data_IF_496135419580
#
_entry.id   IF_496135419580
#
_cell.length_a   1.000
_cell.length_b   1.000
_cell.length_c   1.000
_cell.angle_alpha   90.00
_cell.angle_beta   90.00
_cell.angle_gamma   90.00
#
_symmetry.space_group_name_H-M   'P 1'
#
loop_
_entity.id
_entity.type
_entity.pdbx_description
1 polymer ?
#
# COMPACT_ATOMS: atom_id res chain seq x y z
N UNK A 1 -23.80 6.86 -6.85
CA UNK A 1 -24.17 5.43 -5.62
C UNK A 1 -23.71 6.55 -4.74
N UNK A 2 -24.44 5.60 -3.79
CA UNK A 2 -24.64 6.39 -2.48
C UNK A 2 -24.05 6.24 -1.19
N UNK A 3 -23.96 6.82 -0.37
CA UNK A 3 -22.86 6.53 1.12
C UNK A 3 -23.35 5.25 1.81
N UNK A 4 -22.55 4.33 1.78
CA UNK A 4 -23.02 2.59 2.29
C UNK A 4 -22.92 2.58 3.53
N UNK A 5 -22.81 3.58 4.78
CA UNK A 5 -22.27 3.56 5.65
C UNK A 5 -23.31 5.62 6.11
N UNK A 6 -24.31 5.05 7.22
CA UNK A 6 -24.84 6.17 7.90
C UNK A 6 -23.60 7.28 8.86
N UNK A 7 -24.35 8.31 8.72
CA UNK A 7 -23.56 9.41 9.59
C UNK A 7 -22.74 8.56 10.98
N UNK A 8 -23.49 8.38 11.66
CA UNK A 8 -22.56 7.66 13.05
C UNK A 8 -22.11 6.43 12.94
N UNK A 9 -22.51 5.84 11.76
CA UNK A 9 -21.19 4.49 11.26
C UNK A 9 -19.98 5.01 10.66
N UNK A 10 -20.08 5.97 9.69
CA UNK A 10 -18.54 6.88 9.53
C UNK A 10 -17.71 7.65 10.93
N UNK A 11 -19.18 8.10 11.60
CA UNK A 11 -18.46 8.81 13.03
C UNK A 11 -17.51 7.48 13.66
N UNK A 12 -18.07 6.52 13.92
CA UNK A 12 -17.78 5.75 14.89
C UNK A 12 -16.54 4.78 14.20
N UNK A 13 -16.59 4.48 12.81
CA UNK A 13 -15.23 4.10 12.01
C UNK A 13 -14.15 4.95 11.90
N UNK A 14 -14.36 6.24 12.24
CA UNK A 14 -13.22 7.28 12.11
C UNK A 14 -12.33 7.50 13.32
N UNK A 15 -13.26 7.61 14.84
CA UNK A 15 -13.13 7.24 15.57
C UNK A 15 -11.83 5.69 16.40
N UNK A 16 -12.23 4.86 15.04
CA UNK A 16 -11.21 3.66 15.77
C UNK A 16 -10.31 3.60 14.94
N UNK A 17 -10.18 4.61 13.99
CA UNK A 17 -8.70 4.95 13.52
C UNK A 17 -7.74 5.28 13.96
N UNK A 18 -6.44 4.44 14.38
CA UNK A 18 -5.91 4.63 15.35
C UNK A 18 -4.44 5.01 14.74
N UNK A 19 -3.97 5.84 14.99
CA UNK A 19 -2.46 6.61 14.63
C UNK A 19 -1.10 5.91 14.58
N UNK A 20 -1.11 4.96 15.61
CA UNK A 20 -0.35 4.11 16.18
C UNK A 20 -0.57 2.92 16.79
N UNK A 21 0.49 1.81 16.27
CA UNK A 21 -0.28 -0.06 17.12
C UNK A 21 -1.34 -0.59 16.03
N UNK A 22 -1.27 -0.37 14.94
CA UNK A 22 -2.32 -0.60 13.97
C UNK A 22 -2.43 -1.99 13.99
N UNK A 23 -3.28 -3.13 13.19
CA UNK A 23 -3.25 -4.38 12.83
C UNK A 23 -2.14 -4.88 11.97
N UNK A 24 -1.88 -3.95 10.84
CA UNK A 24 -0.74 -4.41 9.91
C UNK A 24 0.39 -4.28 10.23
N UNK A 25 0.49 -3.03 11.01
CA UNK A 25 2.05 -2.55 12.03
C UNK A 25 2.18 -3.49 12.99
N UNK A 26 1.39 -4.03 14.05
CA UNK A 26 1.72 -5.31 14.86
C UNK A 26 2.46 -6.76 14.11
N UNK A 27 1.37 -7.09 12.91
CA UNK A 27 1.42 -8.24 11.64
C UNK A 27 2.87 -7.87 12.01
N UNK A 28 3.54 -7.05 10.91
CA UNK A 28 5.24 -6.66 10.20
C UNK A 28 5.83 -6.84 11.46
N UNK A 29 5.41 -6.53 12.64
CA UNK A 29 6.15 -6.36 14.18
C UNK A 29 6.29 -7.82 14.64
N UNK A 30 5.31 -8.14 14.63
CA UNK A 30 5.71 -10.02 15.11
C UNK A 30 6.70 -10.74 14.20
N UNK A 31 6.05 -10.73 12.62
CA UNK A 31 7.21 -11.16 11.53
C UNK A 31 8.33 -10.86 11.41
N UNK A 32 8.64 -9.71 11.31
CA UNK A 32 9.86 -9.55 11.78
C UNK A 32 11.00 -9.41 13.10
N UNK A 33 10.35 -10.24 13.80
CA UNK A 33 10.83 -10.94 15.71
C UNK A 33 11.07 -12.41 14.85
N UNK A 34 9.94 -13.00 14.65
CA UNK A 34 10.37 -14.45 13.81
C UNK A 34 11.76 -14.57 13.08
N UNK A 35 11.97 -13.45 12.49
CA UNK A 35 13.35 -13.16 11.28
C UNK A 35 14.26 -13.03 12.42
N UNK A 36 14.35 -12.76 13.70
CA UNK A 36 15.50 -12.21 13.98
C UNK A 36 15.70 -10.93 14.17
N UNK A 37 15.27 -10.12 13.72
CA UNK A 37 15.21 -8.99 13.43
C UNK A 37 14.50 -8.53 14.92
N UNK A 38 15.91 -7.30 15.17
CA UNK A 38 15.31 -6.34 16.55
C UNK A 38 15.46 -4.16 15.75
N UNK A 39 14.43 -3.89 16.71
CA UNK A 39 13.93 -2.46 15.56
C UNK A 39 13.96 -1.69 17.01
N UNK A 40 14.37 -0.77 16.90
CA UNK A 40 13.68 0.68 17.76
C UNK A 40 12.10 1.16 16.89
N UNK A 41 11.03 1.76 18.14
CA UNK A 41 10.02 2.02 17.76
C UNK A 41 9.96 3.77 17.37
N UNK A 42 8.96 4.22 17.18
CA UNK A 42 8.42 5.83 17.42
C UNK A 42 9.28 6.71 17.05
N UNK A 43 10.15 6.54 15.78
CA UNK A 43 11.57 7.31 15.05
C UNK A 43 12.48 7.62 16.12
N UNK A 44 13.12 6.97 17.18
CA UNK A 44 13.90 6.97 17.73
C UNK A 44 15.09 5.88 17.15
N UNK A 45 16.08 7.37 16.97
CA UNK A 45 17.43 6.78 16.74
C UNK A 45 18.90 7.23 17.66
N UNK A 46 20.02 7.26 17.63
CA UNK A 46 20.64 7.23 18.52
C UNK A 46 21.18 9.02 18.29
N UNK A 47 20.70 9.56 17.51
CA UNK A 47 20.82 10.88 17.43
C UNK A 47 19.34 12.08 17.60
N UNK A 48 18.78 11.41 18.70
CA UNK A 48 16.84 11.67 18.65
C UNK A 48 16.40 11.50 17.59
N UNK A 49 14.89 12.13 17.34
CA UNK A 49 13.65 11.61 16.62
C UNK A 49 13.90 12.12 15.32
N UNK A 50 13.63 10.72 14.18
CA UNK A 50 13.88 11.18 13.11
C UNK A 50 12.95 11.51 12.13
N UNK A 51 13.05 11.99 11.16
CA UNK A 51 11.93 12.82 10.18
C UNK A 51 10.74 11.50 9.86
N UNK A 52 9.54 12.20 9.99
CA UNK A 52 8.58 11.88 9.47
C UNK A 52 7.97 10.98 11.06
N UNK A 53 8.89 10.79 11.91
CA UNK A 53 8.74 9.54 12.90
C UNK A 53 8.41 7.91 12.50
N UNK A 54 9.20 7.37 11.32
CA UNK A 54 9.14 6.10 11.15
C UNK A 54 9.03 4.78 12.41
N UNK A 55 8.04 4.58 11.98
CA UNK A 55 7.42 3.47 12.64
C UNK A 55 8.65 1.91 13.26
N UNK A 56 9.43 1.46 12.02
CA UNK A 56 10.41 0.79 12.98
C UNK A 56 11.86 1.46 12.36
N UNK A 57 12.88 1.76 13.15
CA UNK A 57 14.07 2.04 13.12
C UNK A 57 15.04 0.74 13.21
N UNK A 58 15.91 0.75 11.91
CA UNK A 58 17.10 -0.18 12.72
C UNK A 58 18.25 0.38 12.46
N UNK A 59 18.72 1.28 13.46
CA UNK A 59 20.01 2.24 13.38
C UNK A 59 21.15 1.39 12.96
N UNK A 60 21.79 0.20 13.08
CA UNK A 60 22.72 -0.51 12.89
C UNK A 60 22.94 -0.74 11.66
N UNK A 61 21.96 -0.39 10.59
CA UNK A 61 21.84 -0.76 9.28
C UNK A 61 21.21 0.53 8.74
N UNK A 62 21.44 1.52 9.13
CA UNK A 62 20.96 3.02 9.04
C UNK A 62 19.57 3.25 7.96
N UNK A 63 18.57 2.30 8.81
CA UNK A 63 17.46 1.84 7.92
C UNK A 63 15.95 2.11 8.46
N UNK A 64 15.15 3.01 8.22
CA UNK A 64 14.20 3.64 8.39
C UNK A 64 12.28 2.62 7.39
N UNK A 65 11.73 2.31 8.32
CA UNK A 65 10.56 1.72 7.73
C UNK A 65 9.48 2.17 8.12
N UNK A 66 8.23 2.86 7.34
CA UNK A 66 7.22 3.42 7.18
C UNK A 66 5.82 2.43 6.86
N UNK A 67 5.24 1.96 7.51
CA UNK A 67 4.01 1.58 7.56
C UNK A 67 2.91 2.17 7.21
N UNK A 68 2.72 2.35 5.64
CA UNK A 68 1.50 3.10 5.32
C UNK A 68 0.17 2.81 4.71
N UNK A 69 -0.98 3.13 5.15
CA UNK A 69 -2.49 2.72 4.93
C UNK A 69 -2.68 3.49 3.50
N UNK A 70 -2.83 2.58 2.74
CA UNK A 70 -3.10 2.41 1.51
C UNK A 70 -3.73 3.65 1.35
N UNK A 71 -5.24 3.69 1.85
CA UNK A 71 -6.26 4.97 2.17
C UNK A 71 -5.61 6.35 2.24
N UNK A 72 -4.60 6.41 3.14
CA UNK A 72 -3.92 7.48 3.85
C UNK A 72 -3.25 8.15 2.86
N UNK A 73 -2.08 7.14 2.00
CA UNK A 73 -0.91 7.64 1.70
C UNK A 73 -0.92 7.65 0.44
N UNK A 74 -1.96 7.48 -0.44
CA UNK A 74 -2.31 6.67 -1.50
C UNK A 74 -1.27 6.10 -2.38
N UNK A 75 -1.58 4.61 -1.88
CA UNK A 75 -0.55 3.67 -3.11
C UNK A 75 -1.34 4.06 -4.25
N UNK A 76 -0.38 3.93 -5.53
CA UNK A 76 -1.04 4.24 -6.86
C UNK A 76 -1.46 2.54 -7.51
N UNK A 77 -2.34 2.37 -7.58
CA UNK A 77 -2.76 1.71 -8.38
C UNK A 77 -3.56 0.34 -7.11
N UNK A 78 -3.77 1.12 -6.25
CA UNK A 78 -4.33 -0.21 -5.12
C UNK A 78 -5.50 0.14 -4.69
N UNK A 79 -6.64 -0.71 -5.38
CA UNK A 79 -8.03 -0.92 -4.93
C UNK A 79 -8.16 -0.50 -3.19
N UNK A 80 -7.48 -0.35 -2.27
CA UNK A 80 -7.53 -0.08 -0.98
C UNK A 80 -7.23 2.35 -1.14
N UNK A 81 -6.56 2.43 -2.03
CA UNK A 81 -6.58 3.91 -2.01
C UNK A 81 -7.75 4.49 -2.72
N UNK A 82 -9.11 3.97 -2.28
CA UNK A 82 -9.91 4.75 -3.39
C UNK A 82 -10.52 5.80 -2.85
N UNK A 83 -10.84 6.70 -3.32
CA UNK A 83 -11.30 8.36 -2.89
C UNK A 83 -13.16 8.47 -2.50
N UNK A 84 -13.09 9.11 -1.47
CA UNK A 84 -14.56 9.03 -0.71
C UNK A 84 -15.53 10.40 -1.92
N UNK A 85 -16.53 9.73 -2.54
CA UNK A 85 -17.05 10.36 -3.57
C UNK A 85 -17.95 11.63 -2.53
N UNK A 86 -17.75 11.79 -1.08
CA UNK A 86 -18.12 12.55 -0.46
C UNK A 86 -17.29 13.47 0.14
N UNK A 87 -17.25 15.16 0.04
CA UNK A 87 -16.32 15.97 0.63
C UNK A 87 -15.11 15.76 -0.31
N UNK A 88 -15.03 15.68 -1.34
CA UNK A 88 -13.83 15.93 -2.16
C UNK A 88 -12.81 16.75 -1.88
N UNK A 89 -13.17 18.19 -1.68
CA UNK A 89 -13.08 19.26 -1.05
C UNK A 89 -12.14 19.20 0.07
N UNK A 90 -12.47 18.30 1.01
CA UNK A 90 -11.95 17.90 2.19
C UNK A 90 -10.91 16.65 1.84
N UNK A 91 -11.13 15.76 1.22
CA UNK A 91 -10.36 14.65 0.89
C UNK A 91 -9.03 14.94 0.18
N UNK A 92 -9.07 15.71 -1.24
CA UNK A 92 -8.08 15.74 -1.72
C UNK A 92 -7.05 17.01 -1.58
N UNK A 93 -6.97 17.84 -0.49
CA UNK A 93 -6.04 18.67 0.07
C UNK A 93 -5.45 17.79 1.46
N UNK A 94 -6.44 16.82 2.02
CA UNK A 94 -5.67 15.99 3.19
C UNK A 94 -4.90 15.30 2.31
N UNK A 95 -5.12 14.77 1.33
CA UNK A 95 -4.40 12.94 0.39
C UNK A 95 -3.41 13.84 0.02
N UNK A 96 -3.79 15.00 -0.61
CA UNK A 96 -2.21 16.19 -1.01
C UNK A 96 -0.93 16.06 0.37
N UNK A 97 -1.87 16.69 0.99
CA UNK A 97 -0.57 17.32 2.54
C UNK A 97 0.04 16.12 2.77
N UNK A 98 -0.69 14.89 2.87
CA UNK A 98 -0.04 13.50 3.29
C UNK A 98 1.01 13.44 2.81
N UNK A 99 0.91 12.90 1.09
CA UNK A 99 1.99 12.74 0.41
C UNK A 99 3.26 13.58 0.47
N UNK A 100 2.92 15.13 0.30
CA UNK A 100 3.85 15.62 0.66
C UNK A 100 4.81 16.23 1.71
N UNK A 101 4.31 15.42 2.81
CA UNK A 101 5.11 15.33 4.50
C UNK A 101 5.94 13.91 4.21
N UNK A 102 5.26 13.13 3.46
CA UNK A 102 5.93 12.15 3.35
C UNK A 102 7.22 11.83 2.85
N UNK A 103 6.73 12.98 1.61
CA UNK A 103 7.77 12.80 0.23
C UNK A 103 9.16 13.63 1.06
N UNK A 104 8.71 14.43 1.81
CA UNK A 104 9.74 15.41 2.73
C UNK A 104 10.39 15.08 3.67
N UNK A 105 9.56 14.06 4.54
CA UNK A 105 10.48 13.01 5.67
C UNK A 105 11.31 12.07 4.91
N UNK A 106 10.91 11.33 3.92
CA UNK A 106 11.58 10.04 3.03
C UNK A 106 12.87 11.10 2.47
N UNK A 107 12.69 12.60 1.84
CA UNK A 107 13.99 13.13 1.24
C UNK A 107 15.03 13.26 2.51
N UNK A 108 14.64 14.03 3.93
CA UNK A 108 15.09 14.55 4.65
C UNK A 108 15.91 12.99 5.14
N UNK A 109 15.61 11.88 5.16
CA UNK A 109 15.99 10.63 6.10
C UNK A 109 16.98 10.50 4.83
N UNK A 110 17.21 10.51 3.21
CA UNK A 110 18.08 10.04 2.34
C UNK A 110 19.22 10.84 2.32
N UNK A 111 19.06 12.55 2.80
CA UNK A 111 19.69 13.52 2.81
C UNK A 111 20.76 13.59 4.04
N UNK A 112 19.96 12.83 5.34
CA UNK A 112 20.74 12.60 6.47
C UNK A 112 21.62 10.95 6.59
N UNK A 113 21.57 10.38 5.44
CA UNK A 113 22.22 9.03 4.66
C UNK A 113 21.72 7.96 5.20
N UNK A 114 20.35 8.09 5.59
CA UNK A 114 19.54 6.95 6.10
C UNK A 114 18.48 6.32 4.64
N UNK A 115 18.68 4.61 4.51
CA UNK A 115 17.66 3.92 3.95
C UNK A 115 16.26 4.01 4.47
N UNK A 116 14.89 4.10 3.42
CA UNK A 116 14.30 3.95 3.60
C UNK A 116 13.38 2.80 2.73
N UNK A 117 12.36 2.00 3.64
CA UNK A 117 11.57 1.25 3.60
C UNK A 117 10.31 1.37 3.65
N UNK A 118 9.24 1.64 2.56
CA UNK A 118 7.62 1.49 2.80
C UNK A 118 7.15 0.53 2.48
N UNK A 119 6.21 0.00 3.52
CA UNK A 119 5.54 -1.10 3.41
C UNK A 119 4.18 -0.54 3.56
N UNK A 120 3.17 -1.26 2.53
CA UNK A 120 1.77 -0.81 2.44
C UNK A 120 0.98 -1.54 3.16
N UNK A 121 0.16 -1.37 4.17
CA UNK A 121 -0.97 -2.01 4.31
C UNK A 121 -1.53 -3.52 3.60
N UNK A 122 -1.75 -3.07 2.41
CA UNK A 122 -2.00 -3.98 1.29
C UNK A 122 -0.90 -5.24 1.12
N UNK A 123 0.37 -5.10 1.73
CA UNK A 123 1.38 -6.41 2.23
C UNK A 123 1.17 -7.32 3.42
N UNK A 124 0.53 -6.14 3.80
CA UNK A 124 0.90 -6.96 5.46
C UNK A 124 -0.66 -7.28 5.83
N UNK A 125 -1.33 -8.49 4.59
CA UNK A 125 -2.35 -9.06 5.20
C UNK A 125 -1.41 -10.83 5.36
N UNK A 126 -2.92 -11.35 5.58
CA UNK A 126 -2.12 -13.52 6.67
C UNK A 126 -1.69 -14.08 5.52
N UNK A 127 -2.22 -14.06 4.03
CA UNK A 127 -1.48 -14.41 2.88
C UNK A 127 -0.23 -13.56 2.43
N UNK A 128 0.15 -12.74 2.19
CA UNK A 128 1.61 -11.76 2.01
C UNK A 128 2.42 -11.73 3.10
N UNK A 129 2.02 -11.10 4.21
CA UNK A 129 2.94 -10.89 5.65
C UNK A 129 4.35 -11.72 5.51
N UNK A 130 4.47 -13.03 5.52
CA UNK A 130 5.83 -13.39 5.54
C UNK A 130 6.61 -13.13 4.03
N UNK A 131 6.03 -13.30 3.21
CA UNK A 131 6.67 -12.82 2.16
C UNK A 131 7.10 -11.46 1.87
N UNK A 132 6.27 -10.56 2.26
CA UNK A 132 6.97 -8.75 2.95
C UNK A 132 7.50 -9.12 3.95
N UNK A 133 7.83 -9.98 5.24
CA UNK A 133 8.69 -10.30 5.62
C UNK A 133 10.20 -10.27 5.39
N UNK A 134 9.93 -11.27 4.72
CA UNK A 134 11.29 -11.96 4.15
C UNK A 134 11.72 -11.12 2.96
N UNK A 135 11.22 -10.53 2.42
CA UNK A 135 11.51 -9.40 1.12
C UNK A 135 12.24 -8.00 2.20
N UNK A 136 11.98 -7.56 3.24
CA UNK A 136 12.30 -6.40 3.44
C UNK A 136 13.49 -7.01 4.12
N UNK A 137 13.33 -7.99 5.33
CA UNK A 137 14.63 -8.97 6.12
C UNK A 137 16.17 -8.72 4.53
N UNK A 138 15.16 -9.69 3.76
CA UNK A 138 16.34 -9.50 2.36
C UNK A 138 17.13 -7.90 2.29
N UNK A 139 16.30 -7.08 2.26
CA UNK A 139 16.67 -5.84 1.97
C UNK A 139 17.67 -5.05 2.87
N UNK A 140 17.27 -5.23 4.56
CA UNK A 140 18.28 -5.01 5.31
C UNK A 140 19.02 -5.77 5.54
N UNK A 141 19.15 -6.90 5.26
CA UNK A 141 20.50 -7.55 4.81
C UNK A 141 21.47 -8.14 4.18
N UNK A 142 21.40 -7.38 2.74
CA UNK A 142 21.71 -6.78 1.57
C UNK A 142 22.18 -5.34 1.32
N UNK A 143 23.40 -5.16 1.47
CA UNK A 143 23.60 -3.68 0.75
C UNK A 143 23.15 -3.09 -0.46
N UNK A 144 21.17 -2.83 -0.60
CA UNK A 144 20.43 -3.14 -0.96
C UNK A 144 20.25 -1.51 -1.46
N UNK A 145 19.87 -1.01 -2.85
CA UNK A 145 19.73 0.19 -3.09
C UNK A 145 18.72 1.18 -1.86
N UNK A 146 18.92 2.49 -1.61
CA UNK A 146 18.63 3.57 -0.63
C UNK A 146 17.18 3.28 -0.06
N UNK A 147 16.41 3.18 -1.24
CA UNK A 147 14.65 2.77 -0.81
C UNK A 147 14.00 1.82 -1.43
N UNK A 148 13.31 1.09 -0.59
CA UNK A 148 12.28 -0.11 -0.91
C UNK A 148 10.90 0.54 -0.77
N UNK A 149 9.91 -0.20 -1.46
CA UNK A 149 8.46 -0.45 -1.86
C UNK A 149 7.95 -1.70 -1.34
N UNK A 150 7.02 -2.01 -0.79
CA UNK A 150 6.70 -2.84 -0.16
C UNK A 150 5.01 -3.37 -0.07
N UNK A 151 4.08 -3.54 -1.56
CA UNK A 151 4.92 -3.65 -2.07
C UNK A 151 5.02 -2.26 -3.33
N UNK A 152 5.85 -2.90 -4.44
CA UNK A 152 5.90 -1.72 -5.69
C UNK A 152 4.55 -1.51 -6.00
N UNK A 153 4.82 0.12 -6.30
CA UNK A 153 3.09 0.93 -7.26
C UNK A 153 2.77 0.07 -8.39
N UNK A 154 2.01 0.06 -8.75
CA UNK A 154 1.18 -0.89 -9.60
C UNK A 154 1.91 -0.33 -10.99
N UNK A 155 2.41 0.79 -11.44
CA UNK A 155 2.72 1.07 -12.79
C UNK A 155 4.20 0.37 -12.66
N UNK A 156 4.71 -0.02 -11.57
CA UNK A 156 6.29 -0.76 -11.69
C UNK A 156 6.08 -2.42 -11.68
N UNK A 157 4.87 -2.67 -11.92
CA UNK A 157 4.39 -4.09 -11.87
C UNK A 157 3.83 -4.51 -13.38
N UNK A 158 4.88 -4.24 -14.16
CA UNK A 158 4.15 -4.45 -15.78
C UNK A 158 3.74 -6.05 -15.46
N UNK A 159 2.55 -6.26 -16.23
CA UNK A 159 2.18 -8.09 -17.03
C UNK A 159 3.25 -8.48 -17.40
N UNK A 160 4.32 -9.34 -16.51
CA UNK A 160 5.14 -9.82 -17.41
C UNK A 160 4.35 -11.37 -17.44
N UNK A 161 4.06 -11.69 -18.39
CA UNK A 161 2.99 -12.85 -19.04
C UNK A 161 2.29 -12.28 -20.42
N UNK A 162 2.93 -12.01 -21.09
CA UNK A 162 2.43 -12.02 -22.58
C UNK A 162 2.56 -13.78 -22.85
N UNK A 163 1.24 -13.99 -23.90
CA UNK A 163 1.08 -15.05 -25.03
C UNK A 163 2.27 -15.08 -25.81
N UNK A 164 2.74 -15.45 -25.66
CA UNK A 164 3.84 -16.66 -26.79
C UNK A 164 3.33 -17.09 -28.28
N UNK A 165 3.31 -15.82 -29.55
CA UNK A 165 2.67 -16.10 -30.83
C UNK A 165 2.69 -17.78 -31.45
N UNK A 166 2.00 -19.10 -30.34
CA UNK A 166 1.66 -20.10 -31.19
C UNK A 166 1.18 -20.30 -32.57
N UNK A 167 2.19 -20.14 -33.55
CA UNK A 167 1.40 -20.46 -34.81
C UNK A 167 1.21 -21.30 -35.59
N UNK A 168 -0.45 -21.42 -35.94
CA UNK A 168 -1.36 -22.37 -36.77
C UNK A 168 -1.47 -23.55 -37.12
N UNK A 169 -2.44 -24.26 -37.05
CA UNK A 169 -3.50 -24.25 -37.98
C UNK A 169 -4.56 -25.92 -37.84
N UNK A 170 -5.38 -25.24 -38.40
CA UNK A 170 -6.78 -25.58 -38.27
C UNK A 170 -7.92 -25.19 -38.73
N UNK A 171 -8.79 -25.63 -39.72
CA UNK A 171 -10.43 -24.54 -39.73
C UNK A 171 -10.95 -25.66 -38.26
N UNK A 172 -11.94 -24.84 -39.02
CA UNK A 172 -12.77 -23.65 -39.22
C UNK A 172 -14.61 -23.56 -38.70
N UNK A 173 -15.45 -23.14 -39.31
CA UNK A 173 -16.90 -22.86 -39.53
C UNK A 173 -17.65 -21.63 -38.62
N UNK A 174 -18.32 -20.75 -39.54
CA UNK A 174 -19.14 -20.03 -39.12
C UNK A 174 -20.49 -20.28 -37.99
N UNK A 175 -20.52 -18.94 -37.31
CA UNK A 175 -21.92 -18.64 -37.25
C UNK A 175 -22.31 -17.18 -36.65
N UNK A 176 -23.00 -16.23 -37.31
CA UNK A 176 -23.33 -15.12 -37.25
C UNK A 176 -23.91 -14.40 -35.37
N UNK A 177 -23.94 -13.21 -35.35
CA UNK A 177 -24.25 -12.92 -33.41
C UNK A 177 -26.11 -12.49 -33.68
N UNK A 178 -26.28 -12.90 -32.44
CA UNK A 178 -27.60 -13.50 -32.18
C UNK A 178 -28.34 -11.93 -31.39
N UNK A 179 -29.29 -11.02 -32.06
CA UNK A 179 -29.82 -9.41 -31.55
C UNK A 179 -31.00 -9.78 -30.59
N UNK A 180 -30.69 -8.60 -30.31
CA UNK A 180 -32.06 -8.14 -29.22
C UNK A 180 -32.76 -6.99 -30.03
N UNK A 181 -34.13 -5.96 -29.41
CA UNK A 181 -34.67 -6.42 -28.33
C UNK A 181 -36.28 -6.90 -28.32
N UNK A 182 -37.33 -6.98 -28.24
CA UNK A 182 -37.77 -5.83 -27.85
C UNK A 182 -38.15 -5.12 -26.41
N UNK A 183 -39.31 -4.36 -26.02
CA UNK A 183 -39.73 -4.31 -24.62
C UNK A 183 -41.19 -4.17 -24.61
N UNK A 184 -42.14 -4.56 -23.27
CA UNK A 184 -43.37 -4.13 -23.05
C UNK A 184 -43.05 -5.06 -22.14
N UNK A 185 -44.01 -4.43 -21.05
CA UNK A 185 -45.52 -4.07 -20.85
C UNK A 185 -46.16 -3.63 -19.77
N UNK A 186 -47.13 -2.25 -19.44
CA UNK A 186 -47.68 -1.68 -18.73
C UNK A 186 -48.32 -2.24 -17.59
N UNK A 187 -48.77 -1.55 -16.39
CA UNK A 187 -50.08 -2.36 -15.69
C UNK A 187 -50.13 -3.22 -14.79
N UNK A 188 -50.42 -3.63 -13.70
CA UNK A 188 -51.33 -2.62 -12.83
C UNK A 188 -51.02 -1.55 -11.63
#
# INVERSE_FOLDING_TARGET
>A
MADVHDRATRSRTMARVKARDTSPELALRRALHRLGLRYRLHGAAAGGALPGRPDLVFAGRRAAVFVHGCFWHRHAGCPRASTPASRLDYWLPKFARNQARDQAAQAALRAAGWRVAVVWECALTRARIDATARALAAWLRADAPPTLELPPPAAATAPNGGPEPGTGSGAGSDVEPGAAPPASRRQS
#
